data_IF_365796598619
#
_entry.id   IF_365796598619
#
_cell.length_a   1.000
_cell.length_b   1.000
_cell.length_c   1.000
_cell.angle_alpha   90.00
_cell.angle_beta   90.00
_cell.angle_gamma   90.00
#
_symmetry.space_group_name_H-M   'P 1'
#
loop_
_entity.id
_entity.type
_entity.pdbx_description
1 polymer ?
#
# COMPACT_ATOMS: atom_id res chain seq x y z
N UNK A 1 -3.99 0.00 16.05
CA UNK A 1 -2.87 -0.04 15.24
C UNK A 1 -3.92 -0.88 13.85
N UNK A 2 -3.36 0.03 13.09
CA UNK A 2 -3.47 0.31 11.64
C UNK A 2 -3.05 -0.55 10.75
N UNK A 3 -3.10 -1.71 10.24
CA UNK A 3 -2.29 -2.22 9.64
C UNK A 3 -2.59 -2.39 7.98
N UNK A 4 -1.24 -1.74 7.56
CA UNK A 4 -1.05 -1.09 5.66
C UNK A 4 -0.72 -2.16 5.21
N UNK A 5 -1.01 -2.50 3.95
CA UNK A 5 -0.71 -3.43 3.02
C UNK A 5 0.00 -2.75 2.06
N UNK A 6 0.49 -2.68 1.38
CA UNK A 6 1.68 -1.51 -0.03
C UNK A 6 0.77 -3.12 -1.06
N UNK A 7 -0.07 -2.71 -1.72
CA UNK A 7 -0.34 -3.56 -3.30
C UNK A 7 0.90 -3.27 -3.26
N UNK A 8 1.95 -4.71 -4.03
CA UNK A 8 2.69 -4.94 -5.19
C UNK A 8 2.45 -4.72 -6.32
N UNK A 9 3.01 -3.43 -6.95
CA UNK A 9 3.05 -3.48 -8.33
C UNK A 9 3.74 -4.73 -9.11
N UNK A 10 2.27 -5.63 -10.08
CA UNK A 10 3.27 -6.33 -10.99
C UNK A 10 4.41 -6.02 -11.77
N UNK A 11 5.87 -6.45 -11.61
CA UNK A 11 6.63 -6.43 -12.38
C UNK A 11 7.00 -7.24 -13.03
N UNK A 12 6.60 -7.12 -14.43
CA UNK A 12 6.43 -8.66 -15.38
C UNK A 12 7.83 -8.66 -15.62
N UNK A 13 8.51 -9.83 -15.16
CA UNK A 13 10.12 -10.13 -15.18
C UNK A 13 10.11 -10.60 -17.16
N UNK A 14 11.18 -10.02 -17.62
CA UNK A 14 11.68 -10.93 -19.04
C UNK A 14 13.20 -12.16 -18.71
N UNK A 15 13.31 -12.93 -18.79
CA UNK A 15 14.05 -13.87 -18.69
C UNK A 15 15.51 -13.55 -19.43
N UNK A 16 16.70 -13.38 -19.01
CA UNK A 16 18.01 -13.00 -19.10
C UNK A 16 18.72 -14.42 -18.99
N UNK A 17 18.38 -15.76 -20.74
CA UNK A 17 19.02 -17.08 -21.11
C UNK A 17 20.56 -16.24 -21.41
N UNK A 18 21.62 -17.52 -20.62
CA UNK A 18 22.67 -17.60 -21.06
C UNK A 18 23.17 -18.97 -20.56
N UNK A 19 24.49 -19.78 -20.52
CA UNK A 19 24.95 -20.96 -20.52
C UNK A 19 25.44 -21.64 -19.59
N UNK A 20 25.34 -22.73 -19.08
CA UNK A 20 26.16 -23.77 -18.53
C UNK A 20 27.68 -23.84 -18.06
N UNK A 21 28.11 -24.19 -17.70
CA UNK A 21 29.23 -25.28 -17.24
C UNK A 21 29.61 -26.05 -16.05
N UNK A 22 29.98 -26.65 -16.28
CA UNK A 22 29.71 -28.30 -14.84
C UNK A 22 30.76 -28.08 -14.30
N UNK A 23 30.53 -28.28 -12.83
CA UNK A 23 31.75 -29.43 -12.31
C UNK A 23 31.24 -30.10 -11.04
N UNK A 24 32.02 -31.13 -11.05
CA UNK A 24 31.94 -32.26 -10.66
C UNK A 24 32.04 -32.75 -8.96
N UNK A 25 31.24 -33.58 -8.42
CA UNK A 25 30.96 -34.55 -7.09
C UNK A 25 31.61 -34.37 -6.37
N UNK A 26 30.72 -34.22 -5.00
CA UNK A 26 30.77 -35.47 -4.19
C UNK A 26 30.06 -35.87 -3.48
N UNK A 27 29.16 -37.18 -3.86
CA UNK A 27 28.34 -37.85 -2.68
C UNK A 27 28.90 -38.38 -1.67
N UNK A 28 27.85 -37.68 -0.55
CA UNK A 28 27.75 -38.72 0.59
C UNK A 28 26.37 -38.87 0.71
N UNK A 29 26.18 -40.37 0.60
CA UNK A 29 25.51 -40.93 1.52
C UNK A 29 24.98 -40.90 2.44
N UNK A 30 24.07 -40.37 3.12
CA UNK A 30 23.53 -40.73 4.65
C UNK A 30 22.12 -41.09 4.60
N UNK A 31 21.74 -42.06 5.29
CA UNK A 31 20.59 -42.83 5.25
C UNK A 31 19.08 -42.16 6.24
N UNK A 32 18.57 -42.08 5.18
CA UNK A 32 17.31 -41.70 5.17
C UNK A 32 16.09 -42.68 6.48
N UNK A 33 15.84 -42.15 7.35
CA UNK A 33 15.07 -42.89 8.14
C UNK A 33 13.33 -42.40 7.00
N UNK A 34 12.57 -43.65 6.91
CA UNK A 34 11.52 -43.34 6.66
C UNK A 34 10.67 -42.78 7.36
N UNK A 35 9.83 -41.73 7.28
CA UNK A 35 9.22 -40.99 8.16
C UNK A 35 7.62 -41.05 7.02
N UNK A 36 7.01 -41.98 7.80
CA UNK A 36 5.28 -41.73 7.77
C UNK A 36 4.98 -40.13 7.31
N UNK A 37 5.21 -40.14 6.06
CA UNK A 37 4.75 -38.75 5.59
C UNK A 37 2.92 -38.63 5.40
N UNK A 38 1.88 -38.59 6.70
CA UNK A 38 0.58 -38.59 5.95
C UNK A 38 0.21 -37.54 5.03
N UNK A 39 -0.65 -38.13 3.92
CA UNK A 39 -1.24 -37.17 3.03
C UNK A 39 -1.74 -36.20 3.56
N UNK A 40 -2.00 -35.14 4.18
CA UNK A 40 -2.66 -34.21 4.73
C UNK A 40 -3.18 -34.03 3.17
N UNK A 41 -4.77 -34.28 2.96
CA UNK A 41 -5.59 -33.30 1.88
C UNK A 41 -5.49 -32.18 2.65
N UNK A 42 -4.70 -31.11 2.73
CA UNK A 42 -5.08 -29.76 2.77
C UNK A 42 -6.08 -29.78 1.75
N UNK A 43 -7.32 -29.70 2.27
CA UNK A 43 -8.10 -28.45 1.17
C UNK A 43 -7.67 -27.32 0.92
N UNK A 44 -7.42 -27.34 -0.82
CA UNK A 44 -6.85 -26.46 -1.51
C UNK A 44 -7.89 -25.33 -1.05
N UNK A 45 -7.73 -24.19 -0.38
CA UNK A 45 -8.91 -23.45 -0.04
C UNK A 45 -9.29 -22.71 -1.80
N UNK A 46 -10.17 -23.42 -1.84
CA UNK A 46 -10.77 -22.51 -3.19
C UNK A 46 -11.36 -21.07 -3.21
N UNK A 47 -10.05 -20.83 -2.65
CA UNK A 47 -10.76 -18.55 -2.92
C UNK A 47 -10.12 -18.10 -4.04
N UNK A 48 -10.32 -18.75 -4.97
CA UNK A 48 -10.75 -17.80 -6.13
C UNK A 48 -11.68 -17.02 -5.78
N UNK A 49 -11.49 -15.67 -4.96
CA UNK A 49 -12.77 -14.79 -4.25
C UNK A 49 -12.24 -13.70 -5.45
N UNK A 50 -13.31 -12.76 -5.25
CA UNK A 50 -12.97 -11.72 -7.22
C UNK A 50 -12.30 -10.52 -5.61
N UNK A 51 -10.90 -10.39 -5.94
CA UNK A 51 -10.31 -10.08 -5.00
C UNK A 51 -10.09 -8.69 -4.80
N UNK A 52 -10.87 -7.35 -4.78
CA UNK A 52 -10.89 -6.00 -4.48
C UNK A 52 -11.65 -5.99 -2.85
N UNK A 53 -11.67 -6.67 -2.29
CA UNK A 53 -12.23 -6.61 -1.14
C UNK A 53 -11.32 -7.07 0.00
N UNK A 54 -10.68 -6.01 0.98
CA UNK A 54 -9.54 -6.23 2.02
C UNK A 54 -10.18 -6.77 3.31
N UNK A 55 -9.90 -8.04 3.39
CA UNK A 55 -9.98 -8.64 5.22
C UNK A 55 -9.09 -8.04 6.29
N UNK A 56 -9.12 -7.40 7.09
CA UNK A 56 -8.37 -7.02 8.09
C UNK A 56 -8.15 -7.83 9.10
N UNK A 57 -8.43 -8.92 9.07
CA UNK A 57 -8.62 -10.12 10.06
C UNK A 57 -9.24 -9.86 11.46
N UNK A 58 -9.12 -10.63 12.21
CA UNK A 58 -10.09 -11.16 13.28
C UNK A 58 -9.50 -9.72 14.51
N UNK A 59 -10.55 -8.95 15.18
CA UNK A 59 -10.16 -7.84 16.64
C UNK A 59 -9.36 -6.44 15.80
N UNK A 60 -8.96 -6.84 14.51
CA UNK A 60 -8.94 -5.44 13.53
C UNK A 60 -9.49 -4.72 13.56
N UNK A 61 -9.81 -3.34 13.77
CA UNK A 61 -11.28 -2.70 13.78
C UNK A 61 -10.94 -1.83 12.52
N UNK A 62 -9.77 -1.36 11.97
CA UNK A 62 -8.85 -0.57 10.79
C UNK A 62 -7.84 -1.23 10.72
N UNK A 63 -8.21 -1.38 9.07
CA UNK A 63 -6.70 -1.39 8.30
C UNK A 63 -7.38 -0.69 6.68
N UNK A 64 -6.20 -0.39 5.86
CA UNK A 64 -6.73 0.23 4.50
C UNK A 64 -5.21 -0.05 3.94
N UNK A 65 -5.19 0.98 3.00
CA UNK A 65 -4.51 0.82 1.64
C UNK A 65 -3.53 2.50 1.61
N UNK A 66 -2.75 2.78 1.87
CA UNK A 66 -1.88 4.00 1.69
C UNK A 66 -1.58 4.11 0.40
N UNK A 67 -2.15 4.98 -0.46
CA UNK A 67 -1.89 5.08 -1.76
C UNK A 67 -0.77 5.90 -1.84
N UNK A 68 0.13 5.79 -2.91
CA UNK A 68 1.30 6.66 -3.46
C UNK A 68 1.67 6.91 -5.05
N UNK A 69 1.98 7.76 -4.93
CA UNK A 69 2.29 8.36 -6.44
C UNK A 69 3.21 8.59 -7.10
N UNK A 70 3.95 8.06 -7.97
CA UNK A 70 5.37 8.30 -8.62
C UNK A 70 5.57 9.26 -9.58
N UNK A 71 4.42 10.19 -9.69
CA UNK A 71 4.50 11.08 -10.94
C UNK A 71 4.80 10.78 -11.82
N UNK A 72 4.52 9.74 -12.62
CA UNK A 72 4.20 8.99 -14.04
C UNK A 72 2.71 9.30 -15.03
N UNK A 73 2.38 9.17 -14.40
CA UNK A 73 0.51 9.52 -14.23
C UNK A 73 0.41 10.51 -15.29
N UNK A 74 -0.82 10.21 -16.12
CA UNK A 74 -1.26 11.77 -16.84
C UNK A 74 -1.87 12.55 -16.27
N UNK A 75 -1.85 13.77 -16.67
CA UNK A 75 -2.75 15.28 -15.83
C UNK A 75 -2.43 15.40 -14.40
N UNK A 76 -2.85 15.28 -14.00
CA UNK A 76 -2.96 15.58 -12.21
C UNK A 76 -1.95 14.36 -11.57
N UNK A 77 -1.66 13.70 -12.34
CA UNK A 77 -1.07 12.52 -11.46
C UNK A 77 0.49 12.46 -12.24
N UNK A 78 0.51 13.21 -12.81
CA UNK A 78 2.46 13.82 -13.78
C UNK A 78 2.71 15.11 -12.68
N UNK A 79 3.80 14.92 -12.20
CA UNK A 79 4.97 15.17 -11.44
C UNK A 79 6.33 14.89 -10.79
N UNK A 80 6.83 15.89 -10.85
CA UNK A 80 8.55 15.87 -10.45
C UNK A 80 8.63 14.62 -9.38
N UNK A 81 7.70 14.33 -8.42
CA UNK A 81 8.86 13.68 -6.96
C UNK A 81 7.43 12.52 -6.99
N UNK A 82 7.61 11.73 -6.15
CA UNK A 82 6.76 10.32 -5.78
C UNK A 82 5.98 11.16 -4.70
N UNK A 83 4.41 11.45 -4.40
CA UNK A 83 3.90 11.67 -3.59
C UNK A 83 3.15 10.80 -2.86
N UNK A 84 2.20 11.51 -1.54
CA UNK A 84 1.32 10.27 -1.27
C UNK A 84 0.10 10.82 -1.82
N UNK A 85 -1.02 9.70 -2.17
CA UNK A 85 -2.39 10.20 -2.80
C UNK A 85 -2.62 10.06 -1.41
N UNK A 86 -3.38 8.92 -0.74
CA UNK A 86 -4.47 9.32 0.18
C UNK A 86 -3.97 8.07 1.48
N UNK A 87 -4.80 8.09 2.67
CA UNK A 87 -4.68 6.85 2.98
C UNK A 87 -6.24 6.18 3.16
N UNK A 88 -6.53 5.30 2.73
CA UNK A 88 -7.81 4.91 2.25
C UNK A 88 -8.69 3.58 3.49
N UNK A 89 -9.04 3.79 4.49
CA UNK A 89 -9.64 2.37 5.09
C UNK A 89 -10.93 1.73 4.33
N UNK A 90 -10.23 0.81 4.13
CA UNK A 90 -11.42 -0.39 3.61
C UNK A 90 -12.39 -0.85 4.30
N UNK A 91 -13.71 0.09 3.98
CA UNK A 91 -14.63 -0.08 4.79
C UNK A 91 -15.75 -0.47 3.99
N UNK A 92 -16.69 -0.72 4.11
CA UNK A 92 -17.92 -1.38 3.62
C UNK A 92 -17.86 -2.22 2.41
N UNK A 93 -18.06 -1.96 1.19
CA UNK A 93 -17.78 -2.68 0.22
C UNK A 93 -16.39 -3.24 -0.36
N UNK A 94 -15.45 -2.48 0.38
CA UNK A 94 -13.98 -2.31 0.06
C UNK A 94 -13.67 -3.10 1.28
N UNK A 95 -13.65 -3.51 2.45
CA UNK A 95 -13.25 -3.95 3.13
C UNK A 95 -14.01 -4.47 4.10
N UNK A 96 -13.48 -5.68 5.34
CA UNK A 96 -13.76 -5.55 6.40
C UNK A 96 -13.46 -4.62 7.93
N UNK A 97 -13.43 -3.31 7.45
CA UNK A 97 -12.70 -2.44 8.03
C UNK A 97 -14.27 -1.98 8.88
N UNK A 98 -14.09 -0.98 10.06
CA UNK A 98 -15.01 -0.71 10.95
C UNK A 98 -15.17 0.95 10.07
N UNK A 99 -16.16 2.08 9.95
CA UNK A 99 -16.27 3.32 9.81
C UNK A 99 -16.24 3.74 11.56
N UNK A 100 -14.86 4.54 11.85
CA UNK A 100 -14.61 5.32 12.70
C UNK A 100 -14.73 6.72 13.03
N UNK A 101 -15.71 7.01 13.11
CA UNK A 101 -16.25 8.74 12.89
C UNK A 101 -15.06 9.24 13.91
N UNK A 102 -14.75 10.95 13.22
CA UNK A 102 -13.64 11.48 14.06
C UNK A 102 -14.66 12.47 15.17
N UNK A 103 -13.74 12.95 16.07
CA UNK A 103 -14.28 13.68 16.88
C UNK A 103 -14.96 15.30 16.46
N UNK A 104 -14.36 15.59 14.99
CA UNK A 104 -14.76 16.83 14.87
C UNK A 104 -14.66 16.74 12.81
N UNK A 105 -15.51 16.99 12.53
CA UNK A 105 -15.72 16.34 10.72
C UNK A 105 -15.81 17.87 10.03
N UNK A 106 -14.64 18.91 10.69
CA UNK A 106 -14.73 20.18 10.26
C UNK A 106 -13.33 20.04 9.11
N UNK A 107 -13.50 20.47 8.05
CA UNK A 107 -12.87 20.72 6.89
C UNK A 107 -10.78 20.85 7.19
N UNK A 108 -10.45 20.55 6.67
CA UNK A 108 -8.83 20.89 6.39
C UNK A 108 -8.84 22.53 5.99
N UNK A 109 -7.74 23.23 6.84
CA UNK A 109 -7.83 24.79 6.30
C UNK A 109 -6.57 24.79 5.98
N UNK A 110 -5.77 23.92 5.95
CA UNK A 110 -4.37 24.53 5.37
C UNK A 110 -3.87 23.09 4.74
N UNK A 111 -2.59 23.33 3.42
CA UNK A 111 -1.83 22.37 2.52
C UNK A 111 -1.06 21.60 3.94
N UNK A 112 -0.94 20.71 4.31
CA UNK A 112 -0.40 19.94 4.78
C UNK A 112 1.27 19.59 3.97
N UNK A 113 2.35 19.32 4.68
CA UNK A 113 3.77 19.27 4.14
C UNK A 113 4.03 18.17 3.02
N UNK A 114 3.39 17.09 2.65
CA UNK A 114 3.41 16.14 2.32
C UNK A 114 2.34 16.02 0.88
N UNK A 115 1.67 16.83 0.99
CA UNK A 115 0.66 17.02 -0.73
C UNK A 115 0.91 18.62 -0.96
N UNK A 116 1.87 19.19 -0.40
CA UNK A 116 2.62 20.61 -1.14
C UNK A 116 3.74 20.08 -2.07
N UNK A 117 3.03 20.86 -3.69
CA UNK A 117 3.68 20.54 -4.94
C UNK A 117 3.77 22.42 -5.39
N UNK A 118 4.38 22.43 -6.32
CA UNK A 118 4.70 23.56 -7.17
C UNK A 118 3.61 23.44 -8.34
N UNK A 119 2.97 22.55 -8.64
CA UNK A 119 2.27 22.01 -9.51
C UNK A 119 0.80 22.08 -9.94
N UNK A 120 0.57 22.51 -8.75
CA UNK A 120 -0.85 23.05 -8.49
C UNK A 120 -1.08 24.13 -7.54
N UNK A 121 -2.57 25.05 -7.52
CA UNK A 121 -2.67 26.18 -6.76
C UNK A 121 -2.88 25.94 -5.11
N UNK A 122 -3.00 26.48 -3.93
CA UNK A 122 -2.78 26.30 -2.81
C UNK A 122 -4.32 25.46 -2.84
N UNK A 123 -5.47 26.57 -3.65
CA UNK A 123 -7.13 26.01 -3.53
C UNK A 123 -7.17 24.74 -4.12
N UNK A 124 -5.92 24.34 -5.01
CA UNK A 124 -6.76 23.01 -5.73
C UNK A 124 -6.20 22.07 -4.92
N UNK A 125 -5.03 22.22 -4.10
CA UNK A 125 -4.36 21.40 -2.81
C UNK A 125 -5.42 21.42 -1.66
N UNK A 126 -5.86 22.27 -1.22
CA UNK A 126 -7.42 22.16 -0.41
C UNK A 126 -8.46 21.37 -0.75
N UNK A 127 -8.73 21.62 -2.03
CA UNK A 127 -9.72 20.74 -2.44
C UNK A 127 -9.28 19.22 -2.50
N UNK A 128 -8.26 19.07 -2.74
CA UNK A 128 -7.99 17.38 -2.71
C UNK A 128 -7.88 17.27 -1.45
N UNK A 129 -7.24 18.04 -0.70
CA UNK A 129 -7.09 17.21 1.04
C UNK A 129 -8.87 17.37 1.64
N UNK A 130 -9.53 18.19 1.29
CA UNK A 130 -11.09 18.27 1.79
C UNK A 130 -11.69 16.83 0.77
N UNK A 131 -11.34 16.44 -0.13
CA UNK A 131 -11.87 15.22 -0.90
C UNK A 131 -11.44 14.14 -0.44
N UNK A 132 -10.27 14.24 0.23
CA UNK A 132 -9.38 12.76 0.80
C UNK A 132 -9.88 12.98 2.41
N UNK A 133 -9.93 13.97 3.14
CA UNK A 133 -11.10 13.61 4.37
C UNK A 133 -12.16 13.55 4.37
N UNK A 134 -13.59 14.38 3.20
CA UNK A 134 -14.91 13.84 3.00
C UNK A 134 -14.94 12.22 2.66
N UNK A 135 -13.85 11.74 1.96
CA UNK A 135 -13.84 10.06 1.82
C UNK A 135 -13.57 9.06 2.19
N UNK A 136 -12.09 9.59 2.74
CA UNK A 136 -11.89 8.61 3.89
C UNK A 136 -11.27 8.31 5.17
N UNK A 137 -11.03 9.55 4.84
CA UNK A 137 -10.81 10.26 6.60
C UNK A 137 -11.93 10.04 7.58
N UNK A 138 -12.73 10.70 6.82
CA UNK A 138 -14.38 10.48 7.94
C UNK A 138 -14.51 9.08 8.29
N UNK A 139 -13.86 8.04 8.18
CA UNK A 139 -13.83 7.00 8.52
C UNK A 139 -12.48 6.20 9.23
N UNK A 140 -11.37 7.03 8.84
CA UNK A 140 -10.16 6.76 9.19
C UNK A 140 -9.87 6.64 10.96
N UNK A 141 -11.02 6.93 12.02
CA UNK A 141 -10.55 6.84 13.03
C UNK A 141 -9.51 7.93 13.80
N UNK A 142 -9.40 8.69 12.90
CA UNK A 142 -8.54 10.29 13.53
C UNK A 142 -9.84 10.94 14.32
N UNK A 143 -8.87 11.67 14.84
CA UNK A 143 -10.01 12.59 16.13
C UNK A 143 -10.27 13.77 15.25
N UNK A 144 -9.63 14.18 14.17
CA UNK A 144 -9.95 15.55 13.35
C UNK A 144 -8.68 15.80 11.74
N UNK A 145 -8.87 16.43 11.01
CA UNK A 145 -8.29 16.21 9.35
C UNK A 145 -6.92 16.62 10.18
N UNK A 146 -6.39 17.56 10.95
CA UNK A 146 -5.36 17.19 11.88
C UNK A 146 -4.18 16.27 11.97
N UNK A 147 -5.01 15.51 12.64
CA UNK A 147 -4.81 14.09 13.10
C UNK A 147 -4.51 13.20 12.12
N UNK A 148 -5.27 13.24 11.37
CA UNK A 148 -5.57 12.37 9.35
C UNK A 148 -4.05 12.37 8.76
N UNK A 149 -3.83 13.77 8.51
CA UNK A 149 -3.33 14.07 7.53
C UNK A 149 -1.86 14.11 8.25
N UNK A 150 -1.48 14.08 9.80
CA UNK A 150 -0.64 13.80 10.30
C UNK A 150 0.14 12.52 9.84
N UNK A 151 -0.86 11.53 10.21
CA UNK A 151 -0.57 10.48 10.44
C UNK A 151 -0.45 9.81 8.75
N UNK A 152 -1.49 10.46 7.92
CA UNK A 152 -0.77 9.79 6.32
C UNK A 152 0.21 10.61 5.75
N UNK A 153 0.61 11.59 6.11
CA UNK A 153 1.93 12.36 6.02
C UNK A 153 3.47 11.46 6.86
N UNK A 154 3.25 10.85 7.63
CA UNK A 154 4.31 10.24 9.00
C UNK A 154 4.30 8.49 8.08
N UNK A 155 3.49 7.84 7.49
CA UNK A 155 3.05 6.62 6.65
C UNK A 155 3.72 6.78 5.44
N UNK A 156 3.80 7.76 5.31
CA UNK A 156 4.35 8.29 3.43
C UNK A 156 5.51 8.88 3.60
N UNK A 157 5.88 9.10 4.49
CA UNK A 157 7.02 9.76 4.57
C UNK A 157 8.06 8.83 3.53
N UNK A 158 8.76 7.22 4.63
CA UNK A 158 9.29 6.52 3.92
C UNK A 158 9.55 6.14 2.67
N UNK A 159 8.19 5.30 2.43
CA UNK A 159 7.78 4.46 1.03
C UNK A 159 8.14 5.46 -0.32
N UNK A 160 7.73 7.32 -0.07
CA UNK A 160 7.55 8.10 -0.98
C UNK A 160 9.20 8.17 -1.20
N UNK A 161 10.71 8.35 -0.21
CA UNK A 161 11.57 8.35 -0.56
C UNK A 161 12.55 7.21 -0.91
N UNK A 162 11.87 5.81 -0.77
CA UNK A 162 12.02 4.68 -1.64
C UNK A 162 11.84 4.76 -3.43
N UNK A 163 10.60 5.34 -3.68
CA UNK A 163 10.24 5.45 -4.49
C UNK A 163 10.76 6.26 -5.79
N UNK A 164 11.20 7.44 -4.80
CA UNK A 164 12.35 8.68 -5.35
C UNK A 164 13.26 8.05 -5.65
N UNK A 165 14.22 7.10 -4.87
CA UNK A 165 15.12 6.50 -5.08
C UNK A 165 15.29 5.25 -6.58
N UNK A 166 13.94 5.01 -6.39
CA UNK A 166 14.23 3.85 -7.46
C UNK A 166 13.88 4.45 -8.76
N UNK A 167 12.95 5.88 -8.84
CA UNK A 167 12.94 6.65 -9.68
C UNK A 167 14.24 7.24 -10.70
N UNK A 168 15.22 7.75 -9.60
CA UNK A 168 16.63 8.35 -9.98
C UNK A 168 17.44 6.80 -10.97
N UNK A 169 17.30 5.76 -10.25
CA UNK A 169 17.91 4.32 -10.45
C UNK A 169 17.13 4.46 -11.98
N UNK A 170 16.24 4.59 -12.37
CA UNK A 170 15.40 3.68 -13.37
C UNK A 170 14.66 2.21 -13.29
N UNK A 171 14.64 2.15 -11.81
CA UNK A 171 14.34 0.48 -11.37
C UNK A 171 12.20 0.63 -10.94
N UNK A 172 11.09 1.93 -11.14
CA UNK A 172 10.25 2.17 -10.84
C UNK A 172 9.37 1.57 -12.13
#
# INVERSE_FOLDING_TARGET
AVLVQAGEAYTARRPLSAPIRPMSFVLRASSAPLALALLQLGAASTDAVRQNYMDCGSGVALCGTLTLETGRGPGAYHHEYAHVHGLWPEVGHYGTSKCIHPRSSADPTQVYSCYQTNSRSEDDLLDFERHEWDKHGACAGAKDANDYFTQVCGLGDAPTKIMEKSKEAGQD
#
